data_IF_189924835223
#
_entry.id   IF_189924835223
#
_cell.length_a   1.000
_cell.length_b   1.000
_cell.length_c   1.000
_cell.angle_alpha   90.00
_cell.angle_beta   90.00
_cell.angle_gamma   90.00
#
_symmetry.space_group_name_H-M   'P 1'
#
loop_
_entity.id
_entity.type
_entity.pdbx_description
1 polymer ?
#
# COMPACT_ATOMS: atom_id res chain seq x y z
N UNK A 1 -39.65 -35.85 -66.02
CA UNK A 1 -41.24 -35.86 -65.81
C UNK A 1 -41.10 -35.80 -64.06
N UNK A 2 -41.36 -34.56 -63.77
CA UNK A 2 -42.11 -34.03 -62.32
C UNK A 2 -41.28 -34.22 -61.15
N UNK A 3 -40.87 -33.30 -60.33
CA UNK A 3 -41.69 -32.76 -59.52
C UNK A 3 -42.30 -33.01 -58.44
N UNK A 4 -41.73 -32.87 -56.96
CA UNK A 4 -42.35 -32.46 -56.28
C UNK A 4 -41.94 -32.33 -54.82
N UNK A 5 -42.15 -31.01 -54.07
CA UNK A 5 -42.14 -30.45 -53.03
C UNK A 5 -41.03 -30.60 -51.69
N UNK A 6 -40.99 -29.80 -51.03
CA UNK A 6 -40.13 -29.21 -49.83
C UNK A 6 -41.37 -29.99 -48.63
N UNK A 7 -40.40 -29.95 -47.53
CA UNK A 7 -40.99 -30.19 -45.97
C UNK A 7 -40.39 -29.10 -45.30
N UNK A 8 -40.80 -28.02 -44.93
CA UNK A 8 -40.33 -26.90 -43.70
C UNK A 8 -40.15 -27.75 -42.29
N UNK A 9 -39.11 -27.65 -41.73
CA UNK A 9 -38.83 -27.93 -40.15
C UNK A 9 -38.37 -26.38 -39.78
N UNK A 10 -39.08 -25.23 -39.21
CA UNK A 10 -38.32 -24.53 -38.28
C UNK A 10 -38.16 -25.04 -36.80
N UNK A 11 -36.63 -25.07 -36.61
CA UNK A 11 -36.70 -25.72 -35.34
C UNK A 11 -35.80 -24.07 -34.03
N UNK A 12 -36.65 -23.55 -33.68
CA UNK A 12 -36.47 -22.18 -32.48
C UNK A 12 -35.43 -22.93 -31.82
N UNK A 13 -34.79 -23.14 -31.49
CA UNK A 13 -33.66 -23.17 -30.40
C UNK A 13 -33.70 -21.63 -29.58
N UNK A 14 -34.45 -21.67 -28.67
CA UNK A 14 -34.67 -20.78 -27.94
C UNK A 14 -32.77 -21.31 -26.80
N UNK A 15 -31.82 -20.43 -27.31
CA UNK A 15 -31.16 -20.24 -26.19
C UNK A 15 -31.71 -19.63 -24.67
N UNK A 16 -31.89 -20.11 -23.96
CA UNK A 16 -32.23 -18.62 -22.88
C UNK A 16 -30.23 -18.54 -22.63
N UNK A 17 -30.31 -17.22 -22.73
CA UNK A 17 -29.01 -15.80 -22.47
C UNK A 17 -29.24 -16.32 -20.57
N UNK A 18 -29.23 -17.15 -20.21
CA UNK A 18 -28.85 -17.49 -18.46
C UNK A 18 -27.67 -16.66 -18.13
N UNK A 19 -27.91 -15.09 -17.95
CA UNK A 19 -26.71 -14.43 -17.11
C UNK A 19 -25.80 -14.91 -16.52
N UNK A 20 -24.64 -15.26 -17.21
CA UNK A 20 -23.28 -15.59 -16.13
C UNK A 20 -22.79 -14.11 -16.27
N UNK A 21 -23.52 -13.49 -14.55
CA UNK A 21 -22.84 -12.73 -13.88
C UNK A 21 -21.25 -13.17 -13.59
N UNK A 22 -20.79 -12.53 -14.49
CA UNK A 22 -18.84 -12.30 -14.02
C UNK A 22 -18.87 -11.68 -12.80
N UNK A 23 -19.01 -12.40 -11.52
CA UNK A 23 -18.54 -12.27 -10.16
C UNK A 23 -16.92 -12.12 -10.21
N UNK A 24 -16.45 -10.96 -10.89
CA UNK A 24 -14.89 -11.05 -10.27
C UNK A 24 -14.31 -11.31 -9.12
N UNK A 25 -14.03 -12.32 -8.86
CA UNK A 25 -13.01 -12.02 -7.26
C UNK A 25 -11.72 -11.46 -7.68
N UNK A 26 -11.78 -10.01 -7.46
CA UNK A 26 -10.97 -9.41 -7.59
C UNK A 26 -10.03 -9.97 -6.71
N UNK A 27 -8.52 -9.88 -6.85
CA UNK A 27 -7.95 -10.66 -5.36
C UNK A 27 -7.85 -9.54 -4.32
N UNK A 28 -7.78 -9.87 -3.22
CA UNK A 28 -8.17 -8.97 -1.91
C UNK A 28 -6.20 -8.61 -1.17
N UNK A 29 -6.22 -7.25 -1.99
CA UNK A 29 -4.60 -6.88 -2.45
C UNK A 29 -4.37 -6.08 -0.83
N UNK A 30 -5.30 -5.98 0.03
CA UNK A 30 -4.96 -4.95 0.90
C UNK A 30 -5.63 -5.76 1.80
N UNK A 31 -6.00 -7.08 2.01
CA UNK A 31 -5.51 -8.07 2.84
C UNK A 31 -4.51 -8.75 2.75
N UNK A 32 -3.83 -9.69 1.62
CA UNK A 32 -2.60 -9.56 1.23
C UNK A 32 -1.34 -8.80 2.06
N UNK A 33 -1.60 -7.43 2.10
CA UNK A 33 -0.58 -6.19 2.52
C UNK A 33 -0.53 -6.08 4.38
N UNK A 34 -2.30 -6.68 4.73
CA UNK A 34 -2.38 -6.91 6.15
C UNK A 34 -1.57 -8.21 6.68
N UNK A 35 -1.42 -8.94 5.81
CA UNK A 35 -0.98 -10.44 6.03
C UNK A 35 0.69 -10.65 5.85
N UNK A 36 1.35 -9.46 4.96
CA UNK A 36 2.63 -9.68 5.08
C UNK A 36 3.14 -8.91 6.16
N UNK A 37 2.51 -7.61 6.83
CA UNK A 37 2.71 -7.28 8.30
C UNK A 37 2.94 -7.80 9.33
N UNK A 38 1.38 -8.66 9.56
CA UNK A 38 1.14 -9.52 10.32
C UNK A 38 2.69 -10.52 10.40
N UNK A 39 2.81 -11.11 9.41
CA UNK A 39 3.90 -12.33 9.28
C UNK A 39 5.37 -12.02 9.55
N UNK A 40 5.47 -11.05 8.52
CA UNK A 40 7.01 -10.80 8.37
C UNK A 40 7.40 -9.66 9.27
N UNK A 41 6.60 -8.45 10.41
CA UNK A 41 7.07 -7.47 10.85
C UNK A 41 6.41 -7.81 12.05
N UNK A 42 5.10 -8.57 12.27
CA UNK A 42 4.33 -8.41 14.11
C UNK A 42 4.61 -9.75 14.78
N UNK A 43 4.83 -10.79 13.60
CA UNK A 43 5.15 -12.01 14.56
C UNK A 43 6.90 -12.45 14.49
N UNK A 44 7.44 -11.51 14.19
CA UNK A 44 9.44 -11.99 13.95
C UNK A 44 9.70 -11.11 15.38
N UNK A 45 9.76 -10.43 15.91
CA UNK A 45 10.08 -9.54 17.01
C UNK A 45 9.74 -8.06 17.69
N UNK A 46 10.43 -7.82 18.38
CA UNK A 46 9.54 -6.61 18.62
C UNK A 46 9.65 -5.26 17.90
N UNK A 47 8.81 -4.68 18.13
CA UNK A 47 8.26 -3.30 17.66
C UNK A 47 8.28 -2.44 19.10
N UNK A 48 8.71 -0.93 18.33
CA UNK A 48 8.97 -0.32 19.40
C UNK A 48 7.90 1.16 19.21
N UNK A 49 7.47 2.35 19.63
CA UNK A 49 6.51 3.08 19.08
C UNK A 49 7.66 4.38 17.98
N UNK A 50 7.29 4.55 16.92
CA UNK A 50 7.90 5.07 16.07
C UNK A 50 8.15 6.33 16.38
N UNK A 51 7.83 7.63 17.18
CA UNK A 51 8.31 8.79 17.29
C UNK A 51 8.69 8.41 18.27
N UNK A 52 8.69 8.02 19.23
CA UNK A 52 10.53 8.41 20.37
C UNK A 52 11.11 7.19 19.37
N UNK A 53 11.49 6.37 19.11
CA UNK A 53 12.34 6.20 18.34
C UNK A 53 13.37 6.76 17.47
N UNK A 54 12.48 7.71 16.32
CA UNK A 54 13.17 8.97 15.82
C UNK A 54 13.47 9.86 16.18
N UNK A 55 13.10 10.24 17.72
CA UNK A 55 13.28 11.65 18.29
C UNK A 55 14.32 10.98 19.16
N UNK A 56 14.56 9.60 19.62
CA UNK A 56 15.92 9.20 20.27
C UNK A 56 17.17 8.94 18.97
N UNK A 57 17.40 9.38 17.52
CA UNK A 57 17.80 9.43 16.79
C UNK A 57 18.22 7.84 16.27
N UNK A 58 16.93 7.22 15.96
CA UNK A 58 16.71 6.35 15.12
C UNK A 58 16.72 6.83 13.80
N UNK A 59 17.21 5.64 12.97
CA UNK A 59 17.17 5.83 11.95
C UNK A 59 16.60 4.71 10.76
N UNK A 60 15.53 5.42 9.65
CA UNK A 60 14.83 3.96 8.58
C UNK A 60 15.90 4.46 7.01
N UNK A 61 15.78 5.67 6.39
CA UNK A 61 16.12 6.35 4.99
C UNK A 61 17.65 6.39 5.24
N UNK A 62 17.99 7.26 6.36
CA UNK A 62 19.06 8.17 6.49
C UNK A 62 20.43 7.21 6.97
N UNK A 63 20.99 6.82 5.76
CA UNK A 63 22.39 6.04 6.29
C UNK A 63 23.51 6.51 6.77
N UNK A 64 23.79 7.61 6.12
CA UNK A 64 24.64 8.64 7.02
C UNK A 64 23.90 9.54 7.97
N UNK A 65 25.20 10.50 8.45
CA UNK A 65 24.68 11.78 9.64
C UNK A 65 24.74 12.83 8.24
N UNK A 66 25.13 12.39 6.75
CA UNK A 66 24.55 13.85 5.94
C UNK A 66 22.71 13.86 5.45
N UNK A 67 22.53 12.65 5.43
CA UNK A 67 20.64 12.15 5.24
C UNK A 67 20.21 12.82 6.31
N UNK A 68 18.93 13.73 6.10
CA UNK A 68 18.14 13.81 7.37
C UNK A 68 16.76 13.80 6.97
N UNK A 69 16.43 12.43 5.84
CA UNK A 69 15.22 12.26 5.51
C UNK A 69 13.97 11.74 6.73
N UNK A 70 15.08 11.28 7.55
CA UNK A 70 14.12 10.65 8.79
C UNK A 70 13.73 11.75 9.45
N UNK A 71 14.46 13.21 9.81
CA UNK A 71 14.20 13.83 10.93
C UNK A 71 13.15 14.87 10.00
N UNK A 72 13.43 14.87 8.51
CA UNK A 72 12.72 16.42 7.87
C UNK A 72 11.27 16.15 6.91
N UNK A 73 11.06 14.72 6.75
CA UNK A 73 10.61 13.69 6.10
C UNK A 73 9.51 12.77 7.13
N UNK A 74 10.13 11.56 7.61
CA UNK A 74 9.46 10.67 8.31
C UNK A 74 8.75 11.08 10.15
N UNK A 75 9.59 11.31 10.52
CA UNK A 75 9.23 12.04 12.10
C UNK A 75 8.03 13.61 11.33
N UNK A 76 8.11 14.07 10.90
CA UNK A 76 7.18 15.13 10.25
C UNK A 76 6.08 14.61 10.42
N UNK A 77 6.09 13.43 9.03
CA UNK A 77 4.84 12.69 8.78
C UNK A 77 4.13 12.30 9.87
N UNK A 78 4.73 11.46 10.27
CA UNK A 78 4.32 10.40 11.90
C UNK A 78 3.63 11.58 12.73
N UNK A 79 4.14 12.45 13.13
CA UNK A 79 3.47 13.55 14.24
C UNK A 79 1.97 14.16 13.38
N UNK A 80 2.44 14.60 12.30
CA UNK A 80 0.83 15.03 11.55
C UNK A 80 -0.26 13.98 11.57
N UNK A 81 0.23 12.58 11.01
CA UNK A 81 -0.29 11.38 10.87
C UNK A 81 -1.40 11.40 12.47
N UNK A 82 -0.61 11.33 13.41
CA UNK A 82 -1.10 11.09 15.39
C UNK A 82 -2.23 12.04 15.12
N UNK A 83 -1.64 13.39 14.57
CA UNK A 83 -2.42 14.63 15.11
C UNK A 83 -3.49 14.74 14.59
N UNK A 84 -3.76 14.29 13.31
CA UNK A 84 -4.86 13.82 12.99
C UNK A 84 -5.97 13.23 13.08
N UNK A 85 -4.98 11.77 13.31
CA UNK A 85 -6.07 10.52 14.01
C UNK A 85 -4.58 9.69 14.72
N UNK A 86 -5.72 9.66 16.05
CA UNK A 86 -4.45 9.04 17.39
C UNK A 86 -4.27 7.62 16.97
N UNK A 87 -3.82 6.79 15.92
CA UNK A 87 -3.10 5.63 15.52
C UNK A 87 -1.68 5.55 16.06
N UNK A 88 -2.22 3.86 16.60
CA UNK A 88 -0.96 3.31 16.80
C UNK A 88 0.65 3.69 15.76
N UNK A 89 1.60 3.26 15.79
CA UNK A 89 2.63 3.82 14.95
C UNK A 89 3.61 3.29 15.68
N UNK A 90 4.20 2.27 14.92
CA UNK A 90 5.48 1.27 14.95
C UNK A 90 6.47 1.19 14.05
N UNK A 91 7.61 1.24 14.61
CA UNK A 91 8.94 1.03 13.93
C UNK A 91 9.79 -0.55 14.44
N UNK A 92 9.62 -1.65 13.25
CA UNK A 92 10.42 -2.46 13.13
C UNK A 92 11.83 -2.30 12.98
N UNK A 93 12.64 -2.19 14.32
CA UNK A 93 14.19 -2.17 14.35
C UNK A 93 15.01 -3.61 13.71
N UNK A 94 15.75 -3.26 13.04
CA UNK A 94 16.67 -4.50 12.44
C UNK A 94 17.18 -4.65 13.90
N UNK A 95 17.30 -6.38 13.67
CA UNK A 95 17.63 -6.73 15.32
C UNK A 95 19.47 -6.88 15.30
N UNK A 96 20.32 -7.05 14.67
CA UNK A 96 21.85 -6.80 14.12
C UNK A 96 21.72 -4.75 14.94
N UNK A 97 20.75 -4.11 13.68
CA UNK A 97 21.18 -2.48 14.38
C UNK A 97 20.26 -1.73 14.59
N UNK A 98 20.22 -2.33 16.39
CA UNK A 98 18.63 -1.65 16.78
C UNK A 98 18.53 -0.35 16.52
N UNK A 99 18.94 0.43 16.01
CA UNK A 99 18.98 2.14 16.30
C UNK A 99 18.83 2.30 14.25
N UNK A 100 18.09 0.98 13.64
CA UNK A 100 18.13 0.83 11.60
C UNK A 100 16.79 0.49 12.09
N UNK A 101 15.40 1.27 11.43
CA UNK A 101 14.31 0.58 11.29
C UNK A 101 14.31 -0.02 9.57
N UNK A 102 13.38 -1.36 10.01
CA UNK A 102 13.23 -2.12 8.54
C UNK A 102 12.17 -1.80 8.32
N UNK A 103 10.97 -1.33 8.85
CA UNK A 103 9.56 -0.97 8.53
C UNK A 103 9.30 0.05 9.82
N UNK A 104 8.09 0.50 8.62
CA UNK A 104 7.41 1.93 9.34
C UNK A 104 5.92 1.37 9.21
N UNK A 105 5.29 1.57 10.41
CA UNK A 105 3.88 0.61 10.42
C UNK A 105 2.94 1.56 11.01
N UNK A 106 1.82 2.09 10.22
CA UNK A 106 0.74 3.22 11.18
C UNK A 106 -0.24 1.91 11.19
N UNK A 107 -1.28 1.65 12.22
CA UNK A 107 -2.49 1.12 11.95
C UNK A 107 -3.62 1.82 11.98
N UNK A 108 -4.76 1.41 10.63
CA UNK A 108 -5.26 2.08 10.29
C UNK A 108 -6.39 2.52 11.05
N UNK A 109 -7.35 3.48 11.29
CA UNK A 109 -8.33 3.86 11.49
C UNK A 109 -9.53 2.76 11.24
N UNK A 110 -10.66 2.33 11.59
CA UNK A 110 -11.63 1.37 10.77
C UNK A 110 -12.37 2.21 10.21
N UNK A 111 -12.79 3.65 10.50
CA UNK A 111 -14.04 4.63 9.73
C UNK A 111 -13.18 5.07 8.28
N UNK A 112 -13.46 5.09 6.97
CA UNK A 112 -12.98 4.94 5.99
C UNK A 112 -12.89 6.80 5.38
N UNK A 113 -13.27 7.53 6.26
CA UNK A 113 -13.78 8.63 5.81
C UNK A 113 -11.81 9.46 6.72
N UNK A 114 -11.75 8.83 7.99
CA UNK A 114 -10.48 8.67 8.73
C UNK A 114 -8.85 8.00 7.52
N UNK A 115 -9.36 7.13 7.00
CA UNK A 115 -8.28 6.72 5.98
C UNK A 115 -8.04 7.27 5.13
N UNK A 116 -9.18 7.87 4.24
CA UNK A 116 -8.78 9.00 3.11
C UNK A 116 -8.19 10.40 3.35
N UNK A 117 -8.55 10.78 5.09
CA UNK A 117 -7.97 11.99 5.53
C UNK A 117 -6.09 11.99 5.48
N UNK A 118 -6.12 10.18 6.30
CA UNK A 118 -4.90 9.59 6.33
C UNK A 118 -3.43 9.74 5.02
N UNK A 119 -4.98 9.15 3.96
CA UNK A 119 -3.57 9.11 2.60
C UNK A 119 -3.38 10.36 1.88
N UNK A 120 -4.70 11.23 2.24
CA UNK A 120 -4.17 12.38 1.51
C UNK A 120 -3.09 13.51 2.18
N UNK A 121 -2.69 13.33 3.96
CA UNK A 121 -1.31 13.41 4.54
C UNK A 121 -0.20 12.80 3.72
N UNK A 122 -0.11 11.27 3.39
CA UNK A 122 0.63 10.65 3.14
C UNK A 122 0.80 11.27 1.58
N UNK A 123 0.15 11.45 0.68
CA UNK A 123 -0.05 11.91 -0.84
C UNK A 123 0.71 13.57 -0.71
N UNK A 124 0.25 14.08 0.44
CA UNK A 124 1.23 15.71 0.18
C UNK A 124 2.30 16.01 0.87
N UNK A 125 2.96 14.55 2.03
CA UNK A 125 4.44 14.67 2.12
C UNK A 125 5.19 13.79 1.60
N UNK A 126 4.49 12.92 -0.35
CA UNK A 126 5.25 12.14 -0.94
C UNK A 126 5.46 13.14 -1.66
N UNK A 127 4.79 14.34 -2.12
CA UNK A 127 4.91 15.43 -3.22
C UNK A 127 5.92 16.67 -3.03
N UNK A 128 6.01 16.19 -1.58
CA UNK A 128 7.19 17.15 -1.19
C UNK A 128 8.59 16.61 -0.65
N UNK A 129 8.73 15.02 -1.07
CA UNK A 129 9.71 14.18 -0.95
C UNK A 129 10.55 14.41 -2.57
N UNK A 130 11.77 14.62 -2.58
CA UNK A 130 12.46 14.30 -3.41
C UNK A 130 12.69 13.10 -4.18
N UNK A 131 12.55 12.15 -2.87
CA UNK A 131 12.34 10.42 -3.50
C UNK A 131 10.76 10.05 -3.90
N UNK A 132 10.47 9.33 -3.15
CA UNK A 132 9.13 8.50 -3.13
C UNK A 132 8.88 7.84 -2.11
N UNK A 133 7.46 8.25 -1.33
CA UNK A 133 7.08 7.14 -0.60
C UNK A 133 6.23 5.69 -1.11
N UNK A 134 6.64 5.26 -0.63
CA UNK A 134 5.99 3.61 -1.46
C UNK A 134 5.11 2.96 -0.39
N UNK A 135 3.57 3.42 -0.33
CA UNK A 135 2.93 3.21 0.40
C UNK A 135 2.28 1.69 -0.13
N UNK A 136 2.23 0.96 0.81
CA UNK A 136 1.35 -0.61 0.84
C UNK A 136 -0.12 -0.29 2.32
N UNK A 137 -1.21 -0.21 1.53
CA UNK A 137 -2.31 -0.21 2.15
C UNK A 137 -3.27 -1.12 2.25
N UNK A 138 -3.31 -1.76 3.82
CA UNK A 138 -3.92 -2.75 4.00
C UNK A 138 -5.14 -2.03 4.61
N UNK A 139 -6.02 -3.39 5.20
CA UNK A 139 -7.24 -2.93 6.14
C UNK A 139 -6.83 -2.60 7.51
N UNK A 140 -5.69 -2.85 8.09
CA UNK A 140 -5.51 -2.68 9.12
C UNK A 140 -4.04 -2.05 9.48
N UNK A 141 -3.11 -2.00 8.78
CA UNK A 141 -2.26 -1.80 8.37
C UNK A 141 -1.55 -0.52 7.45
N UNK A 142 -0.64 0.48 7.53
CA UNK A 142 -0.47 1.10 6.58
C UNK A 142 1.22 1.08 7.05
N UNK A 143 1.54 -0.25 5.69
CA UNK A 143 3.54 0.06 5.64
C UNK A 143 3.92 1.56 4.75
N UNK A 144 4.91 2.05 4.92
CA UNK A 144 5.61 3.01 4.31
C UNK A 144 7.33 2.64 4.05
N UNK A 145 7.45 3.02 3.16
CA UNK A 145 8.98 2.89 2.62
C UNK A 145 9.48 3.92 2.04
N UNK A 146 10.70 3.99 1.56
CA UNK A 146 11.17 5.16 1.23
C UNK A 146 12.40 4.70 0.27
N UNK A 147 11.97 5.33 -1.17
CA UNK A 147 13.53 5.14 -2.49
C UNK A 147 13.68 6.50 -2.84
N UNK A 148 14.96 6.45 -2.84
CA UNK A 148 15.65 7.83 -3.39
C UNK A 148 15.02 8.32 -4.82
N UNK A 149 15.62 9.45 -5.06
CA UNK A 149 14.98 9.75 -6.55
C UNK A 149 15.61 9.36 -7.95
N UNK A 150 16.60 8.62 -7.69
CA UNK A 150 17.44 7.80 -8.63
C UNK A 150 16.30 6.03 -8.99
N UNK A 151 15.99 5.53 -7.76
CA UNK A 151 14.96 4.74 -7.72
C UNK A 151 13.78 4.96 -8.74
N UNK A 152 13.01 5.97 -7.58
CA UNK A 152 12.03 6.48 -7.84
C UNK A 152 11.69 6.74 -9.63
N UNK A 153 12.65 7.66 -10.18
CA UNK A 153 12.53 7.80 -11.69
C UNK A 153 12.93 6.63 -12.50
N UNK A 154 14.12 5.54 -12.01
CA UNK A 154 13.71 3.75 -12.59
C UNK A 154 12.41 3.02 -12.46
N UNK A 155 11.70 3.54 -11.41
CA UNK A 155 10.47 2.51 -11.61
C UNK A 155 9.41 3.38 -12.46
N UNK A 156 9.25 4.71 -12.68
CA UNK A 156 8.45 5.67 -13.53
C UNK A 156 8.51 5.35 -14.47
N UNK A 157 10.08 5.01 -15.33
CA UNK A 157 10.67 4.65 -16.65
C UNK A 157 9.82 3.57 -17.12
N UNK A 158 10.16 2.39 -15.95
CA UNK A 158 9.98 0.82 -16.14
C UNK A 158 8.32 0.24 -16.41
N UNK A 159 7.35 1.31 -15.62
CA UNK A 159 5.84 1.59 -15.30
C UNK A 159 5.57 3.20 -14.88
N UNK A 160 4.99 3.51 -16.83
CA UNK A 160 4.28 4.99 -16.46
C UNK A 160 2.84 4.74 -15.14
N UNK A 161 2.55 3.52 -15.12
CA UNK A 161 1.27 3.66 -14.44
C UNK A 161 1.62 2.96 -12.83
N UNK A 162 2.93 3.30 -12.51
CA UNK A 162 3.27 2.82 -11.62
C UNK A 162 2.88 3.65 -9.94
N UNK A 163 2.43 4.62 -10.49
CA UNK A 163 1.62 5.96 -9.23
C UNK A 163 0.28 5.71 -8.84
N UNK A 164 -0.17 4.69 -10.06
CA UNK A 164 -1.63 4.28 -9.74
C UNK A 164 -2.15 2.51 -9.11
N UNK A 165 -0.75 1.92 -8.83
CA UNK A 165 -0.45 0.73 -8.50
C UNK A 165 -0.50 0.83 -6.61
N UNK A 166 0.16 1.96 -6.21
CA UNK A 166 0.34 2.04 -4.98
C UNK A 166 -0.78 2.44 -4.12
#
# INVERSE_FOLDING_TARGET
MHVIKRHTGWVVWGITLGGLLLSGCSPDIKGFADQMVANDYLKSGSHVAAIPFFEGGGHFYDQDASTHVDREVILPLLKKLHAAQSTDQWVVPDPQQKRQAIAVLIELPKDQAQVDALAQIVEQADAQFEGMILQQWGHQWLSIDLIDKASAEFFQQADPNFDKQR
#
